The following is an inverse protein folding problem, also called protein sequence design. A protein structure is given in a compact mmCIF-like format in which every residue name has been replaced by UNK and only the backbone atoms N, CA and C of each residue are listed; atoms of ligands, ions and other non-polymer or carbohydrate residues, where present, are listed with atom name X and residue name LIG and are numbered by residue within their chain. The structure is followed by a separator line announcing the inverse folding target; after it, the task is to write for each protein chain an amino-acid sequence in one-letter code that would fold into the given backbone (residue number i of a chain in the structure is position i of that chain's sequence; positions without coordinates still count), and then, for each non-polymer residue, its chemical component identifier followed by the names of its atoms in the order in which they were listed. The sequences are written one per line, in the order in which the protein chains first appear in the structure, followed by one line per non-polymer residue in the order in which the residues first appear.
data_IF_075091241183
#
_entry.id   IF_075091241183
#
_cell.length_a   1.000
_cell.length_b   1.000
_cell.length_c   1.000
_cell.angle_alpha   90.00
_cell.angle_beta   90.00
_cell.angle_gamma   90.00
#
_symmetry.space_group_name_H-M   'P 1'
#
loop_
_entity.id
_entity.type
_entity.pdbx_description
1 polymer ?
#
# COMPACT_ATOMS: atom_id res chain seq x y z
N UNK A 1 21.15 17.73 -4.95
CA UNK A 1 21.82 17.00 -5.27
C UNK A 1 21.49 15.60 -6.26
N UNK A 2 22.18 15.91 -7.35
CA UNK A 2 22.45 14.70 -8.28
C UNK A 2 22.59 13.17 -7.73
N UNK A 3 22.56 12.22 -7.79
CA UNK A 3 23.06 10.58 -7.48
C UNK A 3 23.79 10.47 -9.17
N UNK A 4 25.06 9.76 -8.88
CA UNK A 4 25.92 9.62 -9.85
C UNK A 4 25.73 7.41 -9.91
N UNK A 5 24.51 6.70 -10.94
CA UNK A 5 24.33 5.49 -10.81
C UNK A 5 26.18 4.90 -10.29
N UNK A 6 27.04 5.17 -10.67
CA UNK A 6 28.01 4.30 -11.53
C UNK A 6 28.77 4.00 -9.55
N UNK A 7 28.17 5.07 -9.53
CA UNK A 7 28.94 5.10 -7.80
C UNK A 7 27.63 4.53 -6.45
N UNK A 8 26.80 3.68 -6.83
CA UNK A 8 26.07 3.30 -5.74
C UNK A 8 26.15 1.75 -6.02
N UNK A 9 26.53 0.98 -5.32
CA UNK A 9 26.55 -0.46 -5.49
C UNK A 9 25.28 -1.37 -3.91
N UNK A 10 25.07 -0.19 -2.93
CA UNK A 10 24.25 -0.71 -1.98
C UNK A 10 23.53 0.56 -1.26
N UNK A 11 22.43 0.43 -1.95
CA UNK A 11 21.38 1.16 -1.29
C UNK A 11 20.18 0.89 0.07
N UNK A 12 20.01 1.42 0.83
CA UNK A 12 19.49 1.82 2.29
C UNK A 12 17.90 2.50 1.81
N UNK A 13 16.67 1.38 1.95
CA UNK A 13 15.87 2.55 2.11
C UNK A 13 15.03 1.98 3.25
N UNK A 14 14.77 3.29 4.03
CA UNK A 14 14.19 3.49 5.03
C UNK A 14 13.18 3.76 5.23
N UNK A 15 11.79 2.66 5.18
CA UNK A 15 10.68 2.78 4.33
C UNK A 15 9.41 3.42 5.51
N UNK A 16 8.33 3.31 5.17
CA UNK A 16 7.54 3.37 5.57
C UNK A 16 6.42 3.37 7.23
N UNK A 17 5.97 3.22 7.90
CA UNK A 17 4.92 2.54 8.83
C UNK A 17 4.17 1.60 8.16
N UNK A 18 3.65 1.94 7.52
CA UNK A 18 1.73 1.37 7.42
C UNK A 18 2.15 1.09 6.06
N UNK A 19 1.24 -0.28 5.35
CA UNK A 19 1.09 -0.73 3.90
C UNK A 19 0.49 0.63 3.23
N UNK A 20 -0.57 0.86 3.11
CA UNK A 20 -0.59 1.79 1.69
C UNK A 20 0.75 2.50 1.32
N UNK A 21 1.02 3.12 2.77
CA UNK A 21 2.28 4.06 2.32
C UNK A 21 3.21 3.77 1.66
N UNK A 22 3.88 2.67 1.90
CA UNK A 22 4.70 1.77 1.53
C UNK A 22 4.22 1.33 -0.16
N UNK A 23 2.96 0.97 -0.58
CA UNK A 23 2.53 0.93 -1.65
C UNK A 23 2.48 2.34 -2.82
N UNK A 24 2.07 3.46 -2.05
CA UNK A 24 2.19 4.58 -2.70
C UNK A 24 3.90 5.05 -2.93
N UNK A 25 4.79 4.76 -2.34
CA UNK A 25 6.14 5.27 -2.66
C UNK A 25 6.67 3.96 -3.84
N UNK A 26 5.60 2.83 -3.80
CA UNK A 26 6.41 1.72 -5.03
C UNK A 26 6.84 1.95 -6.32
N UNK A 27 6.33 3.16 -6.74
CA UNK A 27 6.07 3.60 -8.08
C UNK A 27 7.65 4.21 -8.16
N UNK A 28 8.09 5.00 -6.95
CA UNK A 28 9.37 6.04 -6.66
C UNK A 28 10.29 4.85 -6.67
N UNK A 29 10.09 4.32 -5.98
CA UNK A 29 11.46 3.45 -5.35
C UNK A 29 11.88 2.24 -6.78
N UNK A 30 11.05 1.99 -7.41
CA UNK A 30 10.63 1.13 -8.81
C UNK A 30 11.63 1.76 -9.66
N UNK A 31 11.92 2.92 -9.75
CA UNK A 31 12.43 3.91 -11.34
C UNK A 31 13.70 3.92 -10.00
N UNK A 32 13.40 4.10 -8.97
CA UNK A 32 15.14 3.96 -8.27
C UNK A 32 15.96 2.68 -9.01
N UNK A 33 15.10 1.53 -8.62
CA UNK A 33 15.72 0.20 -9.15
C UNK A 33 16.49 -0.07 -10.62
N UNK A 34 15.14 0.99 -11.59
CA UNK A 34 15.68 0.53 -12.50
C UNK A 34 16.82 1.67 -12.88
N UNK A 35 16.99 2.66 -12.30
CA UNK A 35 18.25 3.83 -12.50
C UNK A 35 19.43 2.97 -12.48
N UNK A 36 19.17 2.39 -10.85
CA UNK A 36 20.16 1.18 -10.51
C UNK A 36 19.86 -0.29 -10.55
N UNK A 37 20.48 -0.36 -11.72
CA UNK A 37 20.17 -2.11 -12.00
C UNK A 37 21.11 -2.91 -11.36
N UNK A 38 21.91 -2.24 -10.99
CA UNK A 38 23.36 -3.45 -10.44
C UNK A 38 23.45 -3.36 -9.26
N UNK A 39 22.61 -1.90 -8.26
CA UNK A 39 22.94 -1.99 -6.61
C UNK A 39 21.93 -2.56 -5.99
N UNK A 40 23.09 -3.42 -4.90
CA UNK A 40 21.50 -4.32 -4.02
C UNK A 40 20.62 -3.23 -3.17
N UNK A 41 19.50 -3.95 -2.67
CA UNK A 41 18.87 -3.00 -2.47
C UNK A 41 18.22 -3.44 -0.60
N UNK A 42 18.76 -2.93 0.61
CA UNK A 42 18.18 -3.39 1.62
C UNK A 42 17.14 -2.15 1.69
N UNK A 43 15.71 -3.06 2.38
CA UNK A 43 14.82 -2.03 2.89
C UNK A 43 14.32 -2.40 4.12
N UNK A 44 14.24 -0.92 4.91
CA UNK A 44 13.95 -1.31 6.50
C UNK A 44 12.11 -0.87 6.82
N UNK A 45 11.67 -1.62 6.94
CA UNK A 45 9.89 -1.62 7.40
C UNK A 45 9.61 -1.75 8.71
N UNK A 46 8.21 -0.94 8.80
CA UNK A 46 7.83 -0.98 10.16
C UNK A 46 7.15 -2.54 10.07
N UNK A 47 7.16 -2.82 11.31
CA UNK A 47 5.99 -4.60 11.07
C UNK A 47 4.88 -4.55 10.42
N UNK A 48 3.68 -3.27 10.06
CA UNK A 48 2.41 -3.23 9.61
C UNK A 48 2.91 -3.03 8.09
N UNK A 49 3.94 -2.56 7.89
CA UNK A 49 4.35 -2.27 6.06
C UNK A 49 5.41 -3.69 5.48
N UNK A 50 5.27 -4.76 6.74
CA UNK A 50 6.24 -5.99 5.92
C UNK A 50 5.83 -6.48 4.91
N UNK A 51 4.32 -6.93 4.61
CA UNK A 51 3.05 -7.36 3.42
C UNK A 51 3.33 -6.44 2.27
N UNK A 52 3.80 -5.33 2.20
CA UNK A 52 4.22 -4.86 1.07
C UNK A 52 5.61 -5.15 0.26
N UNK A 53 6.79 -5.53 1.09
CA UNK A 53 7.79 -5.53 0.79
C UNK A 53 8.43 -7.41 0.53
N UNK A 54 7.89 -7.78 1.52
CA UNK A 54 8.34 -9.39 1.73
C UNK A 54 8.26 -10.54 0.35
N UNK A 55 9.00 -11.30 -0.25
CA UNK A 55 8.83 -11.86 -1.18
C UNK A 55 9.23 -11.21 -2.60
N UNK A 56 9.43 -9.54 -2.73
CA UNK A 56 9.62 -8.95 -3.98
C UNK A 56 11.06 -8.81 -3.87
N UNK A 57 11.14 -10.02 -5.12
CA UNK A 57 12.59 -9.67 -5.45
C UNK A 57 13.20 -8.24 -6.05
N UNK A 58 12.74 -7.24 -5.66
CA UNK A 58 13.11 -6.35 -6.07
C UNK A 58 13.91 -5.45 -4.96
N UNK A 59 13.95 -6.47 -3.62
CA UNK A 59 15.04 -6.41 -2.54
C UNK A 59 15.59 -7.01 -2.18
N UNK A 60 17.28 -7.15 -2.35
CA UNK A 60 17.68 -8.22 -1.86
C UNK A 60 17.84 -8.31 -0.06
N UNK A 61 17.28 -7.65 0.52
CA UNK A 61 17.52 -7.83 1.88
C UNK A 61 15.86 -6.86 2.57
N UNK A 62 15.93 -7.85 3.50
CA UNK A 62 14.44 -6.95 4.40
C UNK A 62 14.50 -7.14 5.83
N UNK A 63 14.64 -5.89 6.33
CA UNK A 63 14.46 -6.02 8.03
C UNK A 63 13.86 -5.27 8.35
N UNK A 64 13.46 -5.87 9.28
CA UNK A 64 11.76 -5.16 10.63
C UNK A 64 12.18 -3.91 11.47
N UNK A 65 11.82 -2.50 10.60
CA UNK A 65 12.83 -1.90 11.86
C UNK A 65 11.53 -1.23 12.96
N UNK A 66 11.00 -2.05 13.91
CA UNK A 66 10.25 -1.74 14.94
C UNK A 66 10.84 -0.61 15.92
N UNK A 67 10.62 0.47 15.39
CA UNK A 67 10.52 1.84 16.30
C UNK A 67 9.38 1.85 18.12
N UNK A 68 8.68 0.85 18.05
CA UNK A 68 7.99 0.73 19.13
C UNK A 68 8.64 -0.45 19.92
N UNK A 69 8.95 -1.17 19.72
CA UNK A 69 9.54 -2.25 19.92
C UNK A 69 11.86 -2.17 20.13
N UNK A 70 12.25 -3.00 19.15
CA UNK A 70 13.58 -3.12 19.49
C UNK A 70 14.12 -2.15 19.16
N UNK A 71 14.09 -0.92 18.23
CA UNK A 71 14.36 0.09 18.17
C UNK A 71 13.79 1.61 18.37
N UNK A 72 13.08 1.17 19.86
CA UNK A 72 12.58 2.39 19.93
C UNK A 72 13.42 2.98 21.37
N UNK A 73 13.12 4.78 21.39
CA UNK A 73 13.90 5.49 22.27
C UNK A 73 15.51 6.09 21.27
N UNK A 74 16.15 6.41 22.23
CA UNK A 74 17.89 6.92 22.34
C UNK A 74 18.39 5.51 21.78
N UNK A 75 18.32 4.76 22.70
CA UNK A 75 19.08 3.20 22.55
C UNK A 75 18.91 2.73 21.37
N UNK A 76 17.73 2.43 20.73
CA UNK A 76 17.01 1.62 19.06
C UNK A 76 18.00 3.02 18.25
N UNK A 77 17.40 4.14 18.54
CA UNK A 77 18.15 5.35 17.44
C UNK A 77 19.59 4.78 17.01
N UNK A 78 20.95 4.81 18.17
CA UNK A 78 22.43 4.05 18.05
C UNK A 78 22.56 3.10 17.55
N UNK A 79 21.26 2.25 18.32
CA UNK A 79 21.68 0.69 17.27
C UNK A 79 21.40 1.14 15.84
N UNK A 80 20.29 1.29 15.31
CA UNK A 80 19.57 1.67 14.13
C UNK A 80 21.18 2.77 13.11
N UNK A 81 21.79 3.20 14.15
CA UNK A 81 23.25 3.98 13.39
C UNK A 81 23.96 3.27 13.19
N UNK A 82 24.16 2.44 14.55
CA UNK A 82 25.41 1.40 13.77
C UNK A 82 25.18 0.38 12.67
N UNK A 83 23.72 0.15 12.78
CA UNK A 83 23.58 -0.88 11.82
C UNK A 83 23.58 -0.26 10.58
N UNK A 84 23.56 1.14 10.05
CA UNK A 84 23.42 1.85 9.00
C UNK A 84 25.16 2.04 8.59
N UNK A 85 25.86 2.15 9.84
CA UNK A 85 27.24 2.49 9.51
C UNK A 85 28.00 1.17 8.84
N UNK A 86 27.48 -0.13 9.57
CA UNK A 86 28.11 -1.59 9.18
C UNK A 86 27.71 -2.19 8.02
N UNK A 87 26.71 -1.35 7.25
CA UNK A 87 25.81 -1.99 6.25
C UNK A 87 26.38 -1.10 4.77
N UNK A 88 27.90 -0.18 5.25
CA UNK A 88 28.20 0.52 4.49
C UNK A 88 27.43 1.23 3.04
N UNK A 89 26.55 1.74 3.22
CA UNK A 89 25.71 2.05 1.71
C UNK A 89 26.09 3.24 1.04
N UNK A 90 25.69 3.09 0.05
CA UNK A 90 26.34 4.30 -0.43
C UNK A 90 24.82 5.19 -0.95
N UNK A 91 23.83 4.89 -0.72
CA UNK A 91 22.93 5.74 -1.19
C UNK A 91 22.01 5.59 0.24
N UNK A 92 21.89 6.30 1.38
CA UNK A 92 19.94 5.54 1.87
C UNK A 92 18.74 6.70 1.10
N UNK A 93 18.06 6.05 1.27
CA UNK A 93 16.55 7.16 1.17
C UNK A 93 15.84 6.89 2.42
N UNK A 94 15.45 7.50 3.00
CA UNK A 94 14.76 7.64 4.16
C UNK A 94 13.24 8.62 4.03
N UNK A 95 12.42 7.67 3.35
CA UNK A 95 11.01 8.16 3.27
C UNK A 95 9.86 8.65 4.85
N UNK A 96 11.08 8.59 5.82
CA UNK A 96 10.13 8.71 7.10
C UNK A 96 11.37 10.55 7.18
N UNK A 97 11.99 10.96 6.61
CA UNK A 97 12.87 12.17 6.73
C UNK A 97 13.08 12.43 8.08
N UNK A 98 13.79 11.53 8.74
CA UNK A 98 14.68 11.97 9.70
C UNK A 98 16.09 12.19 9.54
N UNK A 99 16.60 12.45 10.84
CA UNK A 99 17.53 12.99 10.79
C UNK A 99 19.20 12.45 10.83
N UNK A 100 19.18 11.29 10.75
CA UNK A 100 19.97 9.74 10.94
C UNK A 100 20.90 10.07 10.09
N UNK A 101 20.41 9.82 8.41
CA UNK A 101 20.69 8.78 7.37
C UNK A 101 22.61 10.12 7.00
N UNK A 102 22.35 11.40 7.29
CA UNK A 102 23.71 11.89 7.12
C UNK A 102 25.16 11.73 8.39
N UNK A 103 24.68 10.67 9.04
CA UNK A 103 25.36 10.55 10.29
C UNK A 103 25.48 8.70 9.80
N UNK A 104 24.86 8.04 8.95
CA UNK A 104 25.89 6.76 8.54
C UNK A 104 27.01 7.04 8.22
N UNK A 105 27.86 7.97 7.38
CA UNK A 105 29.06 8.29 6.37
C UNK A 105 27.92 7.36 5.13
N UNK A 106 27.06 7.21 4.55
CA UNK A 106 26.46 7.05 3.43
C UNK A 106 27.21 8.12 2.67
N UNK A 107 27.12 7.81 1.15
CA UNK A 107 28.02 8.88 -0.02
C UNK A 107 26.59 10.29 0.26
N UNK A 108 25.34 9.44 -0.04
CA UNK A 108 24.13 10.15 -0.51
C UNK A 108 23.43 9.74 0.49
N UNK A 109 22.84 10.88 1.06
CA UNK A 109 21.90 11.00 2.27
C UNK A 109 20.45 12.13 1.93
N UNK A 110 19.97 12.28 1.43
CA UNK A 110 19.29 13.27 1.22
C UNK A 110 17.91 13.94 2.10
N UNK A 111 18.13 14.61 2.81
CA UNK A 111 17.38 15.15 3.93
C UNK A 111 15.94 15.29 3.04
N UNK A 112 15.20 14.89 2.39
CA UNK A 112 13.52 15.38 1.95
C UNK A 112 12.90 15.64 3.25
N UNK A 113 12.42 15.70 4.09
CA UNK A 113 11.73 16.41 5.13
C UNK A 113 11.83 17.68 4.73
N UNK A 114 13.34 18.44 4.87
CA UNK A 114 13.54 19.63 4.83
C UNK A 114 12.66 20.29 3.24
N UNK A 115 12.19 19.65 1.89
CA UNK A 115 11.87 19.81 0.63
C UNK A 115 10.53 19.46 1.17
N UNK A 116 9.82 18.52 1.39
CA UNK A 116 8.36 18.09 1.70
C UNK A 116 7.93 19.54 2.17
N UNK A 117 8.24 20.08 3.37
CA UNK A 117 7.97 21.90 3.69
C UNK A 117 7.14 23.01 2.72
N UNK A 118 8.17 22.21 1.24
CA UNK A 118 8.01 23.50 0.15
C UNK A 118 6.82 22.93 -0.63
N UNK A 119 6.37 21.63 -0.37
CA UNK A 119 5.18 20.64 -1.55
C UNK A 119 4.06 21.24 -1.48
N UNK A 120 2.93 21.42 -1.84
CA UNK A 120 1.40 21.82 -1.79
C UNK A 120 1.12 20.40 -0.98
N UNK A 121 0.50 20.71 0.15
CA UNK A 121 -0.28 19.70 1.15
C UNK A 121 -1.66 18.70 0.32
N UNK A 122 -1.96 19.01 -0.72
CA UNK A 122 -2.80 18.60 -1.62
C UNK A 122 -2.41 17.76 -2.07
N UNK A 123 -1.18 17.73 -2.34
CA UNK A 123 -0.20 16.75 -3.34
C UNK A 123 -0.30 15.53 -3.15
N UNK A 124 -0.60 14.39 -4.32
CA UNK A 124 -1.02 13.13 -3.88
C UNK A 124 0.87 12.16 -3.51
N UNK A 125 0.55 11.41 -2.57
CA UNK A 125 1.54 11.22 -1.63
C UNK A 125 2.65 10.05 -2.58
N UNK A 126 2.10 9.50 -3.81
CA UNK A 126 2.65 8.56 -4.73
C UNK A 126 3.32 10.23 -5.86
N UNK A 127 2.84 10.76 -6.06
CA UNK A 127 3.30 12.36 -6.86
C UNK A 127 4.88 12.93 -5.82
N UNK A 128 4.78 13.15 -4.62
CA UNK A 128 5.46 13.47 -3.59
C UNK A 128 6.72 13.03 -3.83
N UNK A 129 6.46 11.29 -3.42
CA UNK A 129 7.63 10.32 -3.14
C UNK A 129 8.46 10.04 -5.00
N UNK A 130 7.57 10.67 -6.12
CA UNK A 130 8.11 10.29 -7.71
C UNK A 130 8.74 12.10 -7.36
N UNK A 131 8.20 13.27 -7.30
CA UNK A 131 9.26 14.33 -7.39
C UNK A 131 10.37 14.38 -6.51
N UNK A 132 10.33 13.57 -5.17
CA UNK A 132 11.68 13.17 -4.54
C UNK A 132 12.63 12.54 -4.81
N UNK A 133 12.56 11.45 -5.97
CA UNK A 133 13.27 10.93 -6.74
C UNK A 133 14.01 11.36 -7.65
N UNK A 134 12.80 12.34 -9.04
CA UNK A 134 13.51 13.27 -9.54
C UNK A 134 14.18 14.28 -9.04
N UNK A 135 14.30 14.72 -7.72
CA UNK A 135 15.13 16.26 -7.43
C UNK A 135 16.77 15.19 -6.85
N UNK A 136 16.86 13.83 -7.24
CA UNK A 136 17.67 13.11 -6.95
C UNK A 136 18.68 13.05 -8.58
N UNK A 137 18.16 13.40 -9.88
CA UNK A 137 17.87 12.76 -11.63
C UNK A 137 17.78 11.31 -11.62
N UNK A 138 16.90 10.74 -10.78
CA UNK A 138 16.22 9.46 -11.75
C UNK A 138 15.37 10.02 -12.33
N UNK A 139 15.20 9.26 -13.48
CA UNK A 139 14.23 9.21 -14.49
C UNK A 139 12.96 8.63 -14.00
N UNK A 140 11.82 9.47 -14.27
CA UNK A 140 10.53 8.62 -14.43
C UNK A 140 10.26 8.14 -15.05
N UNK A 141 9.85 6.96 -15.32
CA UNK A 141 9.77 6.14 -16.74
C UNK A 141 8.24 5.20 -16.04
N UNK A 142 8.03 4.86 -14.53
CA UNK A 142 6.60 4.35 -14.30
C UNK A 142 5.79 4.95 -13.53
N UNK A 143 4.84 5.29 -13.60
CA UNK A 143 4.34 6.29 -12.87
C UNK A 143 3.37 5.08 -12.15
N UNK A 144 2.99 4.30 -12.49
CA UNK A 144 2.05 3.13 -11.98
C UNK A 144 2.50 2.54 -10.75
N UNK A 145 1.97 2.21 -9.65
CA UNK A 145 2.08 1.76 -8.12
C UNK A 145 2.17 0.13 -8.53
N UNK A 146 3.33 0.04 -7.67
CA UNK A 146 3.51 -1.75 -7.66
C UNK A 146 3.46 -2.56 -6.46
N UNK A 147 2.48 -3.58 -6.74
CA UNK A 147 2.57 -4.85 -5.73
C UNK A 147 2.95 -6.31 -6.09
N UNK A 148 4.38 -6.79 -5.72
CA UNK A 148 4.40 -8.00 -6.08
C UNK A 148 3.34 -8.93 -5.78
N UNK A 149 3.17 -9.83 -6.93
CA UNK A 149 2.60 -10.93 -7.09
C UNK A 149 3.56 -12.02 -8.17
N UNK A 150 3.73 -13.49 -7.25
CA UNK A 150 3.98 -13.95 -7.68
C UNK A 150 3.03 -15.04 -8.83
N UNK A 151 3.62 -15.26 -9.82
CA UNK A 151 2.88 -15.84 -11.09
C UNK A 151 2.38 -17.07 -11.01
N UNK A 152 2.53 -18.25 -9.89
CA UNK A 152 2.20 -18.91 -9.40
C UNK A 152 0.99 -19.13 -8.58
N UNK A 153 0.94 -17.86 -7.86
CA UNK A 153 -0.17 -17.31 -6.93
C UNK A 153 -1.43 -16.72 -7.60
N UNK A 154 -1.08 -16.19 -8.67
CA UNK A 154 -2.55 -15.98 -9.41
C UNK A 154 -2.79 -16.78 -10.03
N UNK A 155 -2.36 -17.96 -10.64
CA UNK A 155 -2.54 -18.94 -11.35
C UNK A 155 -3.60 -19.61 -10.16
N UNK A 156 -3.16 -20.27 -9.33
CA UNK A 156 -3.69 -20.91 -7.59
C UNK A 156 -5.01 -20.05 -7.20
N UNK A 157 -5.30 -18.59 -7.44
CA UNK A 157 -6.02 -18.13 -7.07
C UNK A 157 -7.63 -18.11 -7.80
N UNK A 158 -6.99 -17.83 -8.86
CA UNK A 158 -7.73 -18.42 -10.18
C UNK A 158 -8.18 -19.63 -9.90
N UNK A 159 -7.97 -20.60 -10.10
CA UNK A 159 -8.63 -21.79 -9.75
C UNK A 159 -9.64 -21.88 -8.41
N UNK A 160 -8.59 -21.66 -7.42
CA UNK A 160 -9.36 -21.11 -5.56
C UNK A 160 -10.52 -20.95 -6.28
N UNK A 161 -10.80 -20.03 -6.33
CA UNK A 161 -12.19 -19.32 -5.94
C UNK A 161 -13.45 -19.75 -7.83
N UNK A 162 -12.57 -20.49 -8.85
CA UNK A 162 -14.20 -20.60 -9.96
C UNK A 162 -14.81 -21.45 -9.63
N UNK A 163 -15.06 -22.41 -8.86
CA UNK A 163 -16.06 -23.02 -8.60
C UNK A 163 -17.30 -21.95 -8.07
N UNK A 164 -17.22 -21.15 -6.89
CA UNK A 164 -17.66 -20.29 -6.11
C UNK A 164 -18.28 -19.37 -7.28
N UNK A 165 -17.25 -18.48 -7.82
CA UNK A 165 -17.65 -17.82 -8.88
C UNK A 165 -18.36 -17.65 -10.07
N UNK A 166 -18.34 -19.06 -10.57
CA UNK A 166 -19.04 -19.95 -12.13
C UNK A 166 -18.81 -19.12 -13.44
N UNK A 167 -18.01 -18.09 -13.18
CA UNK A 167 -17.71 -17.60 -14.59
C UNK A 167 -18.67 -16.51 -14.01
N UNK A 168 -19.34 -15.49 -13.32
CA UNK A 168 -19.70 -14.50 -12.72
C UNK A 168 -19.15 -13.49 -12.55
N UNK A 169 -19.17 -12.15 -12.32
CA UNK A 169 -18.39 -10.64 -11.95
C UNK A 169 -18.20 -11.35 -10.62
N UNK A 170 -17.00 -11.34 -10.04
CA UNK A 170 -16.53 -10.99 -8.81
C UNK A 170 -16.69 -9.42 -8.14
N UNK A 171 -17.28 -8.96 -6.82
CA UNK A 171 -17.22 -7.78 -6.33
C UNK A 171 -16.27 -7.91 -5.25
N UNK A 172 -15.03 -7.36 -5.13
CA UNK A 172 -14.88 -7.22 -3.63
C UNK A 172 -14.85 -6.24 -2.65
N UNK A 173 -15.22 -6.69 -1.08
CA UNK A 173 -15.73 -5.44 -0.26
C UNK A 173 -15.53 -5.55 0.47
N UNK A 174 -13.89 -4.13 0.80
CA UNK A 174 -13.83 -4.08 2.80
C UNK A 174 -14.29 -3.05 3.48
N UNK A 175 -15.44 -3.72 4.26
CA UNK A 175 -16.28 -2.61 5.07
C UNK A 175 -15.17 -2.51 6.23
N UNK A 176 -13.91 -2.95 6.34
CA UNK A 176 -13.11 -2.50 7.53
C UNK A 176 -12.51 -1.24 7.08
N UNK A 177 -12.20 -0.32 8.49
CA UNK A 177 -10.57 0.54 7.82
C UNK A 177 -9.82 0.56 9.92
N UNK A 178 -8.85 0.89 9.99
CA UNK A 178 -8.06 1.09 11.25
C UNK A 178 -9.01 1.59 12.12
N UNK A 179 -9.61 2.89 11.55
CA UNK A 179 -9.72 4.17 12.27
C UNK A 179 -11.56 4.05 12.08
N UNK A 180 -12.21 4.00 13.13
CA UNK A 180 -14.00 4.24 12.95
C UNK A 180 -14.43 5.21 12.22
N UNK A 181 -14.06 6.40 12.06
CA UNK A 181 -15.00 7.67 11.35
C UNK A 181 -14.72 7.20 10.03
N UNK A 182 -13.30 6.41 9.47
CA UNK A 182 -13.64 5.63 7.87
C UNK A 182 -14.24 4.78 7.28
N UNK A 183 -15.31 4.46 8.35
CA UNK A 183 -16.04 3.48 7.90
C UNK A 183 -17.03 3.44 7.63
N UNK A 184 -17.93 3.34 5.88
CA UNK A 184 -19.19 3.68 5.61
C UNK A 184 -19.71 2.64 6.59
N UNK A 185 -21.08 2.94 6.78
CA UNK A 185 -22.04 2.38 7.86
C UNK A 185 -22.32 0.82 7.04
N UNK A 186 -21.91 -0.30 7.98
CA UNK A 186 -22.30 -1.63 7.29
C UNK A 186 -23.56 -1.56 6.55
N UNK A 187 -24.88 -1.20 7.30
CA UNK A 187 -25.89 -1.05 6.11
C UNK A 187 -26.08 -1.08 4.99
N UNK A 188 -25.16 0.11 4.55
CA UNK A 188 -25.05 0.23 3.31
C UNK A 188 -24.06 -0.40 2.46
N UNK A 189 -23.58 -1.23 3.05
CA UNK A 189 -22.61 -2.03 2.46
C UNK A 189 -23.69 -3.23 2.13
N UNK A 190 -24.68 -3.43 2.60
CA UNK A 190 -25.24 -4.64 2.61
C UNK A 190 -26.37 -4.31 1.63
N UNK A 191 -27.35 -3.01 1.19
CA UNK A 191 -28.08 -2.39 0.54
C UNK A 191 -27.18 -2.70 -0.66
N UNK A 192 -25.74 -2.22 -0.84
CA UNK A 192 -24.94 -2.11 -2.14
C UNK A 192 -24.92 -3.22 -2.63
N UNK A 193 -24.63 -4.05 -1.70
CA UNK A 193 -24.15 -5.59 -2.30
C UNK A 193 -25.59 -6.63 -2.59
N UNK A 194 -26.98 -6.62 -2.20
CA UNK A 194 -28.32 -6.92 -2.23
C UNK A 194 -28.59 -6.58 -4.11
N UNK A 195 -28.27 -4.97 -4.01
CA UNK A 195 -28.24 -4.28 -5.37
C UNK A 195 -27.86 -4.78 -6.47
N UNK A 196 -26.36 -5.00 -6.11
CA UNK A 196 -25.40 -5.84 -7.52
C UNK A 196 -25.72 -6.69 -7.71
N UNK A 197 -26.19 -7.90 -6.76
CA UNK A 197 -26.48 -9.46 -6.49
C UNK A 197 -27.79 -9.61 -7.81
N UNK A 198 -28.71 -8.30 -7.15
CA UNK A 198 -29.98 -8.48 -7.69
C UNK A 198 -29.97 -8.16 -9.42
N UNK A 199 -29.80 -6.86 -9.41
CA UNK A 199 -29.37 -6.46 -11.07
C UNK A 199 -28.43 -7.01 -11.79
N UNK A 200 -27.06 -7.48 -11.35
CA UNK A 200 -25.98 -7.84 -12.32
C UNK A 200 -25.75 -9.56 -11.89
N UNK A 201 -26.08 -9.96 -11.17
CA UNK A 201 -25.73 -11.43 -11.11
C UNK A 201 -24.36 -11.73 -10.46
N UNK A 202 -24.14 -10.77 -9.62
CA UNK A 202 -22.22 -10.85 -9.69
C UNK A 202 -22.22 -11.49 -8.02
N UNK A 203 -20.74 -12.44 -7.90
CA UNK A 203 -20.63 -13.15 -6.54
C UNK A 203 -19.69 -11.63 -5.89
N UNK A 204 -20.28 -11.27 -4.46
CA UNK A 204 -19.71 -10.42 -3.07
C UNK A 204 -18.71 -11.09 -2.61
N UNK A 205 -17.44 -10.73 -2.47
CA UNK A 205 -16.07 -11.18 -2.10
C UNK A 205 -16.55 -10.04 -0.98
N UNK A 206 -16.04 -10.76 0.65
CA UNK A 206 -15.95 -9.69 1.57
C UNK A 206 -14.43 -10.24 2.63
N UNK A 207 -13.51 -8.88 2.70
CA UNK A 207 -12.38 -9.04 3.38
C UNK A 207 -12.90 -8.24 4.92
N UNK A 208 -10.91 -8.74 5.58
CA UNK A 208 -11.22 -8.14 6.78
C UNK A 208 -9.93 -8.58 7.29
N UNK A 209 -9.30 -8.24 8.14
CA UNK A 209 -7.97 -8.71 8.77
C UNK A 209 -8.17 -8.93 10.41
N UNK A 210 -7.89 -7.39 10.75
CA UNK A 210 -8.44 -7.74 12.50
C UNK A 210 -9.54 -8.29 12.95
N UNK A 211 -9.36 -8.86 14.27
CA UNK A 211 -11.00 -9.67 14.87
C UNK A 211 -11.78 -8.57 14.31
N UNK A 212 -11.76 -6.98 14.63
CA UNK A 212 -12.82 -6.08 14.57
C UNK A 212 -13.48 -6.16 13.10
N UNK A 213 -12.69 -6.17 12.22
CA UNK A 213 -12.38 -6.22 10.57
C UNK A 213 -13.69 -7.32 9.82
N UNK A 214 -13.26 -8.54 10.38
CA UNK A 214 -13.90 -9.54 9.93
C UNK A 214 -15.30 -9.82 10.57
N UNK A 215 -15.40 -9.20 12.23
CA UNK A 215 -16.88 -9.49 12.48
C UNK A 215 -17.53 -8.39 11.88
N UNK A 216 -17.30 -6.98 11.32
CA UNK A 216 -18.14 -6.03 10.06
C UNK A 216 -18.47 -6.83 8.51
N UNK A 217 -17.14 -7.56 8.77
CA UNK A 217 -17.17 -8.46 7.10
C UNK A 217 -18.22 -9.22 7.27
N UNK A 218 -18.54 -10.11 8.41
CA UNK A 218 -19.32 -11.23 8.95
C UNK A 218 -20.52 -11.06 9.02
N UNK A 219 -20.73 -9.24 9.73
CA UNK A 219 -22.57 -9.06 9.40
C UNK A 219 -22.59 -8.13 7.93
N UNK A 220 -21.92 -8.14 6.76
CA UNK A 220 -22.22 -7.87 5.49
C UNK A 220 -22.66 -9.74 5.06
N UNK A 221 -22.05 -10.67 5.62
CA UNK A 221 -22.22 -11.97 4.70
C UNK A 221 -23.54 -12.49 5.01
N UNK A 222 -23.75 -12.32 6.63
CA UNK A 222 -25.03 -12.88 6.98
C UNK A 222 -26.25 -12.16 6.66
N UNK A 223 -26.00 -10.73 5.93
CA UNK A 223 -27.48 -10.44 5.12
C UNK A 223 -27.40 -10.56 3.79
N UNK A 224 -26.63 -11.28 3.00
CA UNK A 224 -26.74 -11.88 2.00
C UNK A 224 -26.66 -13.38 1.78
N UNK A 225 -27.19 -13.77 0.06
CA UNK A 225 -27.49 -14.93 0.11
C UNK A 225 -26.51 -15.72 0.03
N UNK A 226 -26.33 -16.67 0.63
CA UNK A 226 -25.22 -18.09 0.29
C UNK A 226 -24.30 -18.24 -0.65
N UNK A 227 -24.87 -18.44 -1.78
CA UNK A 227 -24.62 -19.21 -3.26
C UNK A 227 -24.12 -17.73 -3.95
N UNK A 228 -24.41 -16.01 -3.75
CA UNK A 228 -23.91 -15.50 -4.08
C UNK A 228 -22.79 -14.31 -3.51
N UNK A 229 -22.43 -14.92 -1.94
CA UNK A 229 -21.28 -14.70 -1.54
C UNK A 229 -19.56 -15.68 -1.62
N UNK A 230 -18.67 -14.81 -0.92
CA UNK A 230 -17.47 -15.49 -0.81
C UNK A 230 -17.17 -14.81 0.78
N UNK A 231 -16.96 -15.57 1.66
CA UNK A 231 -16.25 -15.29 2.85
C UNK A 231 -14.39 -15.29 2.44
N UNK A 232 -14.20 -14.28 2.82
CA UNK A 232 -13.01 -14.10 2.84
C UNK A 232 -11.54 -13.49 3.75
N UNK A 233 -12.90 -13.65 5.11
CA UNK A 233 -12.72 -13.07 6.26
C UNK A 233 -11.26 -13.47 7.17
N UNK A 234 -10.39 -13.23 7.39
CA UNK A 234 -8.99 -13.55 8.30
C UNK A 234 -8.67 -14.54 7.29
N UNK A 235 -9.06 -14.67 6.14
CA UNK A 235 -8.16 -15.80 5.14
C UNK A 235 -7.66 -15.64 3.77
N UNK A 236 -7.31 -14.52 3.87
CA UNK A 236 -6.83 -14.23 2.49
C UNK A 236 -5.14 -13.76 2.94
N UNK A 237 -4.39 -13.58 2.46
CA UNK A 237 -2.80 -13.38 3.10
C UNK A 237 -2.69 -12.06 1.94
N UNK A 238 -1.88 -10.78 2.05
CA UNK A 238 -1.86 -9.60 0.95
C UNK A 238 -1.27 -10.00 -0.13
N UNK A 239 -0.82 -11.19 -0.78
CA UNK A 239 -0.10 -11.63 -1.80
C UNK A 239 -1.52 -12.06 -2.39
N UNK A 240 -2.06 -12.85 -1.78
CA UNK A 240 -3.40 -13.45 -2.34
C UNK A 240 -4.62 -12.46 -2.43
N UNK A 241 -4.47 -11.60 -1.46
CA UNK A 241 -5.45 -10.34 -1.87
C UNK A 241 -5.29 -9.75 -2.91
N UNK A 242 -3.88 -9.62 -3.14
CA UNK A 242 -3.52 -8.84 -4.32
C UNK A 242 -4.15 -9.55 -5.79
N UNK A 243 -3.64 -10.97 -6.19
CA UNK A 243 -3.73 -11.93 -7.03
C UNK A 243 -5.67 -11.68 -6.95
N UNK A 244 -6.04 -12.05 -6.04
CA UNK A 244 -8.03 -11.82 -6.45
C UNK A 244 -8.57 -10.56 -6.86
N UNK A 245 -8.05 -9.53 -6.37
CA UNK A 245 -8.16 -7.97 -6.76
C UNK A 245 -7.80 -8.07 -7.87
N UNK A 246 -7.04 -8.41 -8.70
CA UNK A 246 -6.43 -8.16 -10.05
C UNK A 246 -7.33 -8.93 -11.23
N UNK A 247 -8.11 -9.70 -10.87
CA UNK A 247 -9.00 -11.07 -11.44
C UNK A 247 -10.64 -10.26 -11.07
N UNK A 248 -10.33 -9.30 -10.22
CA UNK A 248 -11.89 -8.71 -9.52
C UNK A 248 -12.68 -7.84 -10.78
N UNK A 249 -13.77 -7.89 -10.82
CA UNK A 249 -14.64 -6.85 -11.43
C UNK A 249 -14.32 -5.22 -11.19
N UNK A 250 -14.79 -5.54 -9.72
CA UNK A 250 -14.92 -3.88 -8.88
C UNK A 250 -14.14 -4.38 -7.35
N UNK A 251 -13.88 -3.45 -6.99
CA UNK A 251 -13.24 -3.17 -5.69
C UNK A 251 -13.98 -1.91 -4.37
N UNK A 252 -14.70 -2.04 -3.73
CA UNK A 252 -15.24 -1.14 -2.85
C UNK A 252 -14.66 -1.19 -1.50
N UNK A 253 -13.96 0.08 -1.37
CA UNK A 253 -13.50 0.00 0.21
C UNK A 253 -13.39 1.01 0.87
N UNK A 254 -13.25 1.03 2.01
CA UNK A 254 -12.98 2.28 2.69
C UNK A 254 -11.50 3.00 2.33
N UNK A 255 -11.01 4.03 2.74
CA UNK A 255 -9.64 4.27 3.01
C UNK A 255 -8.59 4.11 3.83
N UNK A 256 -8.09 2.72 2.99
CA UNK A 256 -7.36 1.95 3.70
C UNK A 256 -5.98 1.19 3.03
N UNK A 257 -5.03 0.44 3.66
CA UNK A 257 -4.10 0.06 3.21
C UNK A 257 -4.27 -0.75 1.75
N UNK A 258 -5.02 -1.71 2.04
CA UNK A 258 -5.96 -2.51 0.44
C UNK A 258 -5.81 -1.75 -0.31
N UNK A 259 -7.07 -0.66 0.29
CA UNK A 259 -7.09 0.52 -1.36
C UNK A 259 -5.85 0.50 -2.36
N UNK A 260 -4.88 1.02 -1.54
CA UNK A 260 -3.55 1.21 -2.89
C UNK A 260 -2.96 -0.44 -3.11
N UNK A 261 -3.43 -1.63 -2.72
CA UNK A 261 -3.08 -2.93 -3.46
C UNK A 261 -4.13 -2.59 -4.17
N UNK A 262 -5.27 -2.85 -4.16
CA UNK A 262 -5.84 -2.56 -5.62
C UNK A 262 -5.78 -1.40 -7.05
N UNK A 263 -5.31 0.18 -5.89
CA UNK A 263 -4.36 0.48 -7.30
C UNK A 263 -3.23 0.25 -7.77
N UNK A 264 -2.39 -0.95 -7.24
CA UNK A 264 -1.35 -0.79 -7.62
C UNK A 264 -1.10 -2.54 -8.71
N UNK A 265 -2.76 -2.97 -8.50
CA UNK A 265 -3.29 -4.14 -9.20
C UNK A 265 -4.23 -4.07 -10.91
N UNK A 266 -4.19 -2.40 -10.57
CA UNK A 266 -5.21 -2.16 -11.51
C UNK A 266 -6.37 -2.73 -11.53
N UNK A 267 -7.29 -2.75 -10.63
CA UNK A 267 -8.89 -3.10 -10.54
C UNK A 267 -9.42 -1.75 -10.67
N UNK A 268 -10.69 -2.21 -11.39
CA UNK A 268 -11.46 -0.91 -11.26
C UNK A 268 -11.93 -1.03 -9.62
N UNK A 269 -12.36 0.62 -9.15
CA UNK A 269 -12.36 0.77 -7.65
C UNK A 269 -13.42 1.59 -7.64
N UNK A 270 -14.12 1.81 -6.69
CA UNK A 270 -14.84 2.60 -5.43
C UNK A 270 -14.42 3.01 -4.24
N UNK A 271 -14.07 3.96 -3.97
CA UNK A 271 -13.10 4.41 -2.83
C UNK A 271 -13.83 5.04 -2.05
N UNK A 272 -14.38 5.23 -0.84
CA UNK A 272 -15.14 5.40 0.38
C UNK A 272 -14.61 6.20 1.45
N UNK A 273 -14.70 7.53 1.41
CA UNK A 273 -13.96 8.58 2.39
C UNK A 273 -14.80 9.13 2.98
N UNK A 274 -14.58 9.21 4.44
CA UNK A 274 -15.31 10.06 5.53
C UNK A 274 -14.04 11.20 5.50
N UNK A 275 -12.94 11.40 6.87
CA UNK A 275 -12.50 12.73 7.09
C UNK A 275 -10.93 12.83 6.32
N UNK A 276 -10.68 11.72 5.53
CA UNK A 276 -9.23 11.84 4.95
C UNK A 276 -9.50 12.27 3.43
N UNK A 277 -8.52 13.46 3.03
CA UNK A 277 -8.55 14.25 2.03
C UNK A 277 -8.36 13.19 0.65
N UNK A 278 -8.66 12.83 -0.49
CA UNK A 278 -8.67 11.87 -1.25
C UNK A 278 -8.13 12.44 -2.55
N UNK A 279 -7.87 13.52 -2.51
CA UNK A 279 -6.75 14.18 -3.42
C UNK A 279 -5.30 13.78 -2.98
N UNK A 280 -5.30 13.34 -1.51
CA UNK A 280 -4.00 13.02 -1.13
C UNK A 280 -3.46 11.83 -1.59
N UNK A 281 -4.70 10.97 -0.70
CA UNK A 281 -4.63 9.03 -0.54
C UNK A 281 -5.25 8.39 -1.63
N UNK A 282 -6.21 9.43 -2.45
CA UNK A 282 -7.09 8.61 -3.12
C UNK A 282 -6.40 7.21 -3.57
N UNK A 283 -7.14 6.49 -4.77
CA UNK A 283 -6.52 5.63 -5.88
C UNK A 283 -5.67 6.48 -6.87
N UNK A 284 -4.54 5.57 -7.24
CA UNK A 284 -3.46 6.22 -8.03
C UNK A 284 -3.11 5.40 -9.17
N UNK A 285 -3.61 5.53 -10.62
CA UNK A 285 -3.39 5.37 -11.76
C UNK A 285 -4.21 4.15 -12.21
N UNK A 286 -5.45 4.17 -11.11
CA UNK A 286 -6.51 2.95 -12.20
C UNK A 286 -7.96 3.28 -11.63
N UNK A 287 -8.63 3.34 -13.02
CA UNK A 287 -9.70 3.76 -12.82
C UNK A 287 -10.57 3.42 -11.62
N UNK A 288 -11.38 4.74 -11.16
CA UNK A 288 -11.87 5.21 -9.80
C UNK A 288 -12.98 6.00 -10.23
N UNK A 289 -13.98 5.65 -8.91
CA UNK A 289 -14.79 6.56 -8.70
C UNK A 289 -14.90 6.82 -6.82
N UNK A 290 -14.61 8.17 -6.61
CA UNK A 290 -14.42 8.38 -5.04
C UNK A 290 -15.85 8.90 -5.09
N UNK A 291 -16.34 8.30 -3.34
CA UNK A 291 -17.52 8.34 -2.73
C UNK A 291 -17.00 9.38 -1.50
N UNK A 292 -17.41 10.50 -1.28
CA UNK A 292 -17.05 11.13 0.00
C UNK A 292 -18.39 12.33 0.21
N UNK A 293 -18.26 12.67 1.74
CA UNK A 293 -19.52 13.52 1.85
C UNK A 293 -19.04 14.92 1.46
N UNK A 294 -20.09 16.20 0.85
CA UNK A 294 -19.89 17.03 1.32
C UNK A 294 -20.51 18.08 2.23
N UNK A 295 -19.30 17.88 3.16
CA UNK A 295 -18.77 18.39 4.25
C UNK A 295 -18.29 19.73 4.33
N UNK A 296 -18.42 21.20 5.46
CA UNK A 296 -17.78 22.31 5.67
C UNK A 296 -16.17 21.66 6.12
N UNK A 297 -16.33 20.70 7.11
CA UNK A 297 -15.28 20.00 7.83
C UNK A 297 -14.23 19.44 6.98
N UNK A 298 -15.02 18.39 6.06
CA UNK A 298 -14.08 17.85 5.52
C UNK A 298 -13.57 18.14 4.16
N UNK A 299 -12.28 17.26 3.74
CA UNK A 299 -11.29 16.34 4.91
C UNK A 299 -10.86 17.48 6.38
N UNK A 300 -10.79 16.48 7.31
CA UNK A 300 -10.15 16.48 8.92
C UNK A 300 -8.93 16.91 8.57
N UNK A 301 -8.20 16.09 7.74
CA UNK A 301 -6.45 15.18 7.86
C UNK A 301 -6.14 15.11 6.43
#
# INVERSE_FOLDING_TARGET
MKIDPQKIKKVLVIGLSCLGDMVMASAALWNLKLFLPNAKFTVWVGPRALGAVSGDPMWDEVMIYDRGGEFAGFKGRIKALKLMRSGKYDLIIDLRSTIMPPFSGARYSPLWGLREVFLPKTLHEAERTLQAMTSLGVPIKIRQLRFYIPQELRKLVKAKHSDKVRGRKLVIFNPGANWPPKRWPIRNFIELANLLILEHGVVIGVIGYSEEEQNLGRQVLDNLPYDDTLDLTGKVPLRELGALLETSSLFVTNDTGTLHIGSAVGVPMVGLYGPSSPERYGPWGTRHRIVAPSLPCAPCI
#
